data_IF_726934687391
#
_entry.id   IF_726934687391
#
_cell.length_a   1.000
_cell.length_b   1.000
_cell.length_c   1.000
_cell.angle_alpha   90.00
_cell.angle_beta   90.00
_cell.angle_gamma   90.00
#
_symmetry.space_group_name_H-M   'P 1'
#
loop_
_entity.id
_entity.type
_entity.pdbx_description
1 polymer ?
#
# COMPACT_ATOMS: atom_id res chain seq x y z
N UNK A 1 25.78 0.31 -19.26
CA UNK A 1 26.48 -1.34 -18.83
C UNK A 1 26.21 -1.43 -17.23
N UNK A 2 26.58 -0.76 -16.41
CA UNK A 2 26.66 -0.70 -14.41
C UNK A 2 25.04 -0.86 -14.58
N UNK A 3 24.43 -0.16 -15.04
CA UNK A 3 22.83 0.35 -14.77
C UNK A 3 22.03 -1.09 -14.12
N UNK A 4 22.81 -2.10 -15.67
CA UNK A 4 22.03 -3.43 -16.12
C UNK A 4 22.95 -4.57 -15.10
N UNK A 5 23.70 -4.36 -14.09
CA UNK A 5 24.39 -4.99 -13.37
C UNK A 5 23.67 -4.99 -12.47
N UNK A 6 23.79 -3.56 -11.53
CA UNK A 6 22.24 -3.31 -10.66
C UNK A 6 21.22 -4.27 -10.74
N UNK A 7 20.52 -4.58 -11.95
CA UNK A 7 19.25 -5.07 -11.98
C UNK A 7 18.96 -6.52 -11.59
N UNK A 8 20.68 -6.94 -11.71
CA UNK A 8 20.87 -8.24 -11.55
C UNK A 8 21.33 -8.81 -9.89
N UNK A 9 21.46 -8.14 -9.13
CA UNK A 9 22.32 -7.85 -7.72
C UNK A 9 20.93 -8.94 -7.13
N UNK A 10 21.24 -9.91 -6.64
CA UNK A 10 20.24 -10.46 -5.43
C UNK A 10 20.25 -9.53 -4.58
N UNK A 11 18.21 -9.66 -4.09
CA UNK A 11 17.88 -8.24 -3.31
C UNK A 11 18.66 -8.51 -2.06
N UNK A 12 19.10 -7.47 -1.35
CA UNK A 12 19.90 -7.71 -0.05
C UNK A 12 19.69 -8.34 0.66
N UNK A 13 20.49 -9.48 1.51
CA UNK A 13 20.38 -10.77 2.03
C UNK A 13 19.00 -10.56 2.68
N UNK A 14 18.44 -11.50 2.93
CA UNK A 14 17.06 -11.68 3.73
C UNK A 14 16.69 -10.83 4.92
N UNK A 15 17.95 -10.50 5.62
CA UNK A 15 17.97 -10.38 7.47
C UNK A 15 17.42 -8.39 6.91
N UNK A 16 17.49 -7.73 5.75
CA UNK A 16 17.53 -6.54 5.44
C UNK A 16 15.58 -6.31 5.67
N UNK A 17 15.01 -7.35 4.62
CA UNK A 17 13.38 -7.81 4.86
C UNK A 17 12.83 -7.52 6.10
N UNK A 18 13.24 -8.15 7.00
CA UNK A 18 12.92 -8.49 8.05
C UNK A 18 13.27 -7.28 8.97
N UNK A 19 14.45 -6.46 9.02
CA UNK A 19 14.30 -4.87 9.76
C UNK A 19 13.70 -4.32 9.24
N UNK A 20 13.30 -4.17 8.09
CA UNK A 20 12.14 -2.83 6.82
C UNK A 20 11.22 -3.98 7.45
N UNK A 21 10.32 -4.69 7.64
CA UNK A 21 9.14 -5.05 8.26
C UNK A 21 8.60 -4.74 9.79
N UNK A 22 9.53 -4.82 10.77
CA UNK A 22 9.80 -4.49 12.06
C UNK A 22 10.00 -3.15 12.29
N UNK A 23 10.34 -2.38 11.50
CA UNK A 23 10.59 -0.93 11.90
C UNK A 23 9.40 -0.06 11.15
N UNK A 24 8.89 -1.37 10.04
CA UNK A 24 7.43 -0.52 9.74
C UNK A 24 6.35 -0.60 10.46
N UNK A 25 6.34 -1.91 11.08
CA UNK A 25 5.28 -1.99 13.04
C UNK A 25 5.69 -1.16 13.34
N UNK A 26 6.93 -0.80 14.02
CA UNK A 26 6.92 0.38 14.92
C UNK A 26 6.70 1.76 14.26
N UNK A 27 6.92 2.16 13.73
CA UNK A 27 6.55 3.10 12.57
C UNK A 27 4.71 3.40 12.52
N UNK A 28 4.51 2.25 12.41
CA UNK A 28 2.77 2.55 12.18
C UNK A 28 2.53 2.54 13.61
N UNK A 29 2.94 1.71 14.25
CA UNK A 29 2.34 1.82 15.82
C UNK A 29 2.25 3.40 16.23
N UNK A 30 3.57 4.12 16.38
CA UNK A 30 3.89 5.68 16.72
C UNK A 30 2.93 6.57 15.95
N UNK A 31 2.79 6.20 14.36
CA UNK A 31 1.55 7.15 13.97
C UNK A 31 0.19 7.18 14.27
N UNK A 32 -0.07 5.50 14.71
CA UNK A 32 -1.32 5.38 15.57
C UNK A 32 -1.52 5.91 16.87
N UNK A 33 -0.03 6.04 17.92
CA UNK A 33 -0.21 6.72 19.05
C UNK A 33 -0.34 8.54 18.94
N UNK A 34 0.49 9.00 17.68
CA UNK A 34 0.21 10.19 17.49
C UNK A 34 -1.28 10.45 16.53
N UNK A 35 -1.81 10.05 16.12
CA UNK A 35 -3.22 9.96 15.97
C UNK A 35 -4.11 10.04 16.56
N UNK A 36 -4.15 9.07 18.05
CA UNK A 36 -4.48 9.43 19.18
C UNK A 36 -4.25 10.20 19.85
N UNK A 37 -3.70 11.00 19.75
CA UNK A 37 -3.14 12.15 20.96
C UNK A 37 -3.61 13.87 20.10
N UNK A 38 -3.45 13.46 19.07
CA UNK A 38 -4.32 14.58 18.47
C UNK A 38 -5.49 14.15 18.28
N UNK A 39 -6.71 13.66 18.41
CA UNK A 39 -7.74 12.96 18.38
C UNK A 39 -9.12 13.06 17.57
N UNK A 40 -10.10 12.70 17.42
CA UNK A 40 -10.85 12.69 16.17
C UNK A 40 -10.95 14.79 16.90
N UNK A 41 -11.54 14.90 15.05
CA UNK A 41 -12.54 16.00 15.23
C UNK A 41 -14.16 15.92 15.72
N UNK A 42 -14.19 17.00 16.58
CA UNK A 42 -15.81 17.01 16.97
C UNK A 42 -16.86 16.65 15.97
N UNK A 43 -16.38 16.90 14.98
CA UNK A 43 -17.52 16.52 13.47
C UNK A 43 -17.86 15.21 13.34
N UNK A 44 -16.72 14.32 13.91
CA UNK A 44 -16.71 12.84 13.85
C UNK A 44 -17.80 11.71 14.56
N UNK A 45 -18.65 11.28 14.24
CA UNK A 45 -19.21 11.25 14.67
C UNK A 45 -19.08 9.24 15.19
N UNK A 46 -17.64 8.35 14.26
CA UNK A 46 -17.79 7.63 14.46
C UNK A 46 -16.71 7.06 15.58
N UNK A 47 -16.95 5.78 15.96
CA UNK A 47 -16.05 5.13 17.04
C UNK A 47 -14.77 5.26 16.82
N UNK A 48 -13.86 6.13 18.03
CA UNK A 48 -12.29 6.72 18.00
C UNK A 48 -11.58 5.56 17.59
N UNK A 49 -11.96 4.26 17.15
CA UNK A 49 -10.54 3.26 16.85
C UNK A 49 -10.83 3.89 15.35
N UNK A 50 -12.07 3.48 14.89
CA UNK A 50 -12.38 3.48 12.86
C UNK A 50 -11.62 4.76 12.51
N UNK A 51 -11.87 5.84 13.52
CA UNK A 51 -10.86 6.86 12.72
C UNK A 51 -9.31 6.79 12.99
N UNK A 52 -9.12 6.54 13.85
CA UNK A 52 -7.56 6.20 13.81
C UNK A 52 -6.84 5.18 12.82
N UNK A 53 -7.78 3.86 12.75
CA UNK A 53 -7.16 3.11 12.46
C UNK A 53 -7.31 3.86 10.95
N UNK A 54 -8.48 4.07 10.24
CA UNK A 54 -8.82 4.77 8.83
C UNK A 54 -7.51 6.39 8.30
N UNK A 55 -7.00 6.77 9.59
CA UNK A 55 -5.63 7.87 9.34
C UNK A 55 -4.75 6.70 8.96
N UNK A 56 -4.33 6.22 9.65
CA UNK A 56 -3.32 5.18 9.70
C UNK A 56 -2.87 4.32 8.37
N UNK A 57 -4.28 3.81 8.23
CA UNK A 57 -4.34 3.18 6.62
C UNK A 57 -4.21 4.16 5.26
N UNK A 58 -4.90 5.37 6.18
CA UNK A 58 -4.79 6.23 4.77
C UNK A 58 -3.22 6.71 4.28
N UNK A 59 -2.65 6.74 5.46
CA UNK A 59 -1.09 7.14 5.67
C UNK A 59 -0.16 6.27 4.72
N UNK A 60 -0.33 4.86 5.27
CA UNK A 60 0.17 4.04 4.54
C UNK A 60 -0.06 3.53 3.08
N UNK A 61 -1.73 3.72 2.47
CA UNK A 61 -1.99 3.58 1.29
C UNK A 61 -1.11 5.12 0.45
N UNK A 62 -1.21 6.43 1.03
CA UNK A 62 -0.09 7.11 0.47
C UNK A 62 1.31 6.93 0.06
N UNK A 63 1.92 7.02 1.15
CA UNK A 63 3.08 6.13 0.95
C UNK A 63 3.87 4.97 0.15
N UNK A 64 2.71 4.07 0.02
CA UNK A 64 2.75 2.87 -0.62
C UNK A 64 2.62 3.34 -2.44
N UNK A 65 1.88 4.04 -2.54
CA UNK A 65 1.14 4.48 -3.90
C UNK A 65 2.16 5.34 -4.78
N UNK A 66 2.49 6.63 -3.47
CA UNK A 66 4.01 6.76 -4.00
C UNK A 66 4.83 6.17 -4.55
N UNK A 67 5.32 5.69 -4.07
CA UNK A 67 6.40 4.63 -3.81
C UNK A 67 6.37 3.96 -5.22
N UNK A 68 4.96 2.75 -5.19
CA UNK A 68 4.66 2.19 -6.41
C UNK A 68 4.79 2.66 -7.68
N UNK A 69 4.46 3.99 -7.85
CA UNK A 69 4.35 4.84 -8.99
C UNK A 69 5.78 5.46 -9.20
N UNK A 70 6.45 5.46 -8.58
CA UNK A 70 7.82 5.83 -8.73
C UNK A 70 8.71 4.68 -8.86
N UNK A 71 8.22 3.11 -8.38
CA UNK A 71 8.93 2.18 -8.81
C UNK A 71 8.65 1.81 -11.01
N UNK A 72 7.42 1.99 -10.84
CA UNK A 72 6.91 1.49 -12.43
C UNK A 72 7.18 2.75 -13.43
N UNK A 73 8.08 4.12 -12.79
CA UNK A 73 8.91 4.67 -13.69
C UNK A 73 10.04 4.88 -13.91
N UNK A 74 10.70 4.52 -12.31
CA UNK A 74 12.22 4.17 -12.57
C UNK A 74 12.56 3.21 -13.02
N UNK A 75 11.83 2.12 -13.25
CA UNK A 75 12.12 0.68 -13.25
C UNK A 75 10.92 0.10 -14.64
N UNK A 76 11.08 0.42 -15.27
CA UNK A 76 9.61 -0.04 -16.29
C UNK A 76 9.94 -1.21 -16.89
N UNK A 77 11.31 -2.19 -16.65
CA UNK A 77 11.51 -3.31 -17.15
C UNK A 77 10.88 -4.44 -16.12
N UNK A 78 10.11 -3.98 -15.14
CA UNK A 78 9.63 -4.44 -14.04
C UNK A 78 8.13 -5.19 -14.63
N UNK A 79 7.52 -4.60 -15.68
CA UNK A 79 6.21 -5.00 -17.09
C UNK A 79 6.75 -6.49 -17.75
N UNK A 80 8.20 -5.86 -17.92
CA UNK A 80 8.79 -7.26 -18.80
C UNK A 80 8.60 -8.83 -18.30
N UNK A 81 9.16 -8.89 -17.39
CA UNK A 81 9.29 -9.90 -16.14
C UNK A 81 8.36 -9.93 -14.48
N UNK A 82 7.76 -10.34 -14.74
CA UNK A 82 6.81 -10.13 -13.26
C UNK A 82 7.40 -11.46 -12.61
N UNK A 83 7.56 -12.18 -12.72
CA UNK A 83 7.92 -13.45 -12.16
C UNK A 83 9.69 -13.54 -11.36
N UNK A 84 10.65 -13.24 -12.41
CA UNK A 84 11.92 -13.04 -11.97
C UNK A 84 12.85 -11.61 -11.86
N UNK A 85 12.01 -10.60 -11.72
CA UNK A 85 12.20 -9.18 -12.26
C UNK A 85 12.69 -9.21 -10.30
N UNK A 86 14.37 -8.80 -9.84
CA UNK A 86 14.23 -8.21 -8.41
C UNK A 86 15.37 -7.17 -8.88
N UNK A 87 14.82 -6.19 -7.80
CA UNK A 87 15.14 -4.62 -7.33
C UNK A 87 15.16 -4.49 -5.77
N UNK A 88 16.08 -4.30 -5.23
CA UNK A 88 16.14 -3.86 -3.89
C UNK A 88 14.97 -2.47 -3.25
N UNK A 89 14.72 -1.74 -4.66
CA UNK A 89 13.93 -0.62 -4.15
C UNK A 89 12.82 -0.89 -3.58
N UNK A 90 12.05 -2.10 -4.47
CA UNK A 90 10.68 -2.75 -5.02
C UNK A 90 10.63 -4.01 -3.28
N UNK A 91 11.75 -4.44 -2.76
CA UNK A 91 11.45 -5.47 -2.30
C UNK A 91 11.68 -4.57 -0.96
N UNK A 92 12.54 -3.64 -0.69
CA UNK A 92 11.74 -2.63 0.48
C UNK A 92 10.74 -2.09 0.27
N UNK A 93 9.71 -1.80 -0.48
CA UNK A 93 8.58 -1.54 -0.76
C UNK A 93 7.76 -2.53 0.03
N UNK A 94 7.35 -3.40 -0.55
CA UNK A 94 7.05 -5.09 -0.49
C UNK A 94 7.70 -5.28 1.08
N UNK A 95 8.74 -5.41 1.35
CA UNK A 95 8.81 -5.26 2.96
C UNK A 95 8.23 -4.42 3.77
N UNK A 96 8.26 -2.82 3.35
CA UNK A 96 7.72 -2.02 4.36
C UNK A 96 5.66 -2.06 4.51
N UNK A 97 5.55 -2.23 3.31
CA UNK A 97 3.80 -2.85 3.08
C UNK A 97 3.46 -3.78 3.92
N UNK A 98 4.06 -5.12 3.68
CA UNK A 98 3.95 -6.14 4.75
C UNK A 98 4.10 -6.10 6.00
N UNK A 99 4.95 -5.34 6.71
CA UNK A 99 5.01 -5.11 7.56
C UNK A 99 3.93 -4.13 8.50
N UNK A 100 2.92 -3.14 7.39
CA UNK A 100 2.01 -2.02 7.79
C UNK A 100 0.88 -3.19 8.00
N UNK A 101 0.66 -4.25 7.02
CA UNK A 101 -0.51 -5.29 7.04
C UNK A 101 -0.74 -6.27 8.35
N UNK A 102 0.68 -6.52 8.48
CA UNK A 102 0.75 -7.41 10.20
C UNK A 102 0.32 -6.60 11.53
N UNK A 103 1.00 -4.64 11.20
CA UNK A 103 0.67 -4.24 12.35
C UNK A 103 -1.24 -3.85 12.41
N UNK A 104 -1.89 -3.65 10.95
CA UNK A 104 -3.05 -3.14 11.07
C UNK A 104 -3.87 -5.01 11.39
N UNK A 105 -3.35 -5.46 11.33
CA UNK A 105 -3.84 -7.02 11.33
C UNK A 105 -4.05 -7.29 13.32
N UNK A 106 -3.07 -7.05 14.03
CA UNK A 106 -2.49 -6.70 15.18
C UNK A 106 -3.70 -6.18 15.62
N UNK A 107 -3.13 -4.71 15.58
CA UNK A 107 -4.15 -3.61 15.56
C UNK A 107 -5.88 -4.12 15.64
N UNK A 108 -6.52 -4.62 14.93
CA UNK A 108 -8.07 -5.55 14.85
C UNK A 108 -8.04 -6.40 15.64
N UNK A 109 -6.74 -7.27 15.79
CA UNK A 109 -7.24 -8.15 16.73
C UNK A 109 -7.07 -7.95 18.40
N UNK A 110 -6.48 -6.71 18.53
CA UNK A 110 -6.54 -5.90 20.09
C UNK A 110 -7.82 -5.52 20.13
N UNK A 111 -7.94 -5.02 19.37
CA UNK A 111 -9.39 -4.28 19.06
C UNK A 111 -10.64 -4.88 19.07
N UNK A 112 -10.39 -5.92 18.73
CA UNK A 112 -11.87 -7.29 19.20
C UNK A 112 -12.51 -7.03 17.66
N UNK A 113 -11.73 -6.31 16.57
CA UNK A 113 -12.64 -6.18 15.26
C UNK A 113 -12.87 -7.44 14.04
N UNK A 114 -11.79 -8.27 14.44
CA UNK A 114 -11.96 -8.97 13.33
C UNK A 114 -13.04 -10.25 12.54
N UNK A 115 -13.96 -10.39 13.72
CA UNK A 115 -15.35 -10.85 13.10
C UNK A 115 -16.14 -10.00 12.88
N UNK A 116 -16.17 -8.91 13.13
CA UNK A 116 -17.32 -7.69 13.04
C UNK A 116 -16.60 -7.00 11.45
N UNK A 117 -15.29 -7.32 10.99
CA UNK A 117 -14.69 -6.95 9.54
C UNK A 117 -13.74 -7.96 8.84
N UNK A 118 -15.03 -9.30 8.77
CA UNK A 118 -14.76 -10.41 8.22
C UNK A 118 -13.81 -10.38 6.82
N UNK A 119 -14.09 -9.62 5.84
CA UNK A 119 -14.00 -9.29 4.82
C UNK A 119 -12.50 -8.68 4.53
N UNK A 120 -12.25 -7.71 5.35
CA UNK A 120 -11.01 -7.21 5.94
C UNK A 120 -10.07 -7.86 5.81
N UNK A 121 -10.64 -9.11 7.04
CA UNK A 121 -9.36 -10.17 7.86
C UNK A 121 -8.97 -11.12 6.72
N UNK A 122 -9.87 -10.99 5.83
CA UNK A 122 -9.70 -12.66 5.68
C UNK A 122 -8.54 -11.69 3.88
N UNK A 123 -8.81 -10.38 3.74
CA UNK A 123 -7.94 -9.72 3.08
C UNK A 123 -6.50 -9.30 3.24
N UNK A 124 -6.40 -9.44 4.85
CA UNK A 124 -5.35 -9.11 5.79
C UNK A 124 -4.50 -10.28 5.49
N UNK A 125 -5.49 -11.43 5.57
CA UNK A 125 -4.52 -13.16 5.71
C UNK A 125 -3.94 -13.35 4.35
N UNK A 126 -4.75 -13.16 3.05
CA UNK A 126 -4.32 -13.43 2.01
C UNK A 126 -2.96 -12.33 1.70
N UNK A 127 -3.05 -11.25 1.65
CA UNK A 127 -2.03 -10.18 1.68
C UNK A 127 -0.84 -10.53 2.51
N UNK A 128 -1.12 -10.30 3.74
CA UNK A 128 -0.03 -10.77 4.92
C UNK A 128 0.73 -12.08 4.55
N UNK A 129 0.02 -13.45 4.04
CA UNK A 129 0.59 -14.44 3.53
C UNK A 129 1.51 -14.48 2.54
N UNK A 130 1.01 -13.72 1.38
CA UNK A 130 1.25 -13.91 -0.35
C UNK A 130 2.64 -12.68 0.06
N UNK A 131 2.39 -11.67 0.55
CA UNK A 131 3.78 -10.50 0.65
C UNK A 131 5.05 -11.23 1.56
N UNK A 132 4.64 -11.90 2.63
CA UNK A 132 5.18 -12.29 3.57
C UNK A 132 6.50 -13.57 3.06
N UNK A 133 5.76 -14.35 2.26
CA UNK A 133 6.62 -15.50 1.02
C UNK A 133 6.95 -14.30 0.39
N UNK A 134 6.82 -13.69 -0.67
CA UNK A 134 7.56 -13.05 -1.34
C UNK A 134 8.84 -11.85 -0.67
N UNK A 135 8.63 -11.57 0.65
CA UNK A 135 9.74 -11.19 0.80
C UNK A 135 11.40 -12.11 2.10
N UNK A 136 10.03 -13.18 2.06
CA UNK A 136 10.84 -14.18 2.30
C UNK A 136 11.94 -14.72 1.60
N UNK A 137 10.92 -15.01 0.05
CA UNK A 137 11.99 -16.04 -1.19
C UNK A 137 13.19 -14.53 -1.61
N UNK A 138 12.50 -13.87 -1.80
CA UNK A 138 13.08 -12.27 -2.21
C UNK A 138 12.52 -12.29 -3.70
N UNK A 139 11.42 -13.19 -3.90
CA UNK A 139 10.72 -13.02 -5.40
C UNK A 139 9.35 -12.78 -5.70
N UNK A 140 9.26 -12.51 -6.87
CA UNK A 140 7.98 -12.11 -7.80
C UNK A 140 7.15 -10.42 -7.01
N UNK A 141 8.71 -9.97 -6.74
CA UNK A 141 8.62 -8.72 -6.49
C UNK A 141 8.39 -7.80 -7.22
N UNK A 142 7.66 -7.72 -8.81
CA UNK A 142 7.51 -7.32 -9.70
C UNK A 142 5.90 -7.60 -10.04
N UNK A 143 5.46 -8.40 -9.28
CA UNK A 143 4.00 -9.22 -9.41
C UNK A 143 3.75 -8.28 -8.30
N UNK A 144 4.26 -8.43 -7.44
CA UNK A 144 3.65 -7.31 -5.85
C UNK A 144 3.95 -6.35 -6.20
N UNK A 145 4.41 -5.50 -6.77
CA UNK A 145 4.59 -4.20 -7.35
C UNK A 145 3.06 -4.06 -7.86
N UNK A 146 2.57 -4.90 -9.31
CA UNK A 146 1.33 -4.52 -9.69
C UNK A 146 0.25 -4.87 -9.14
N UNK A 147 0.36 -5.47 -7.93
CA UNK A 147 -1.03 -5.95 -6.74
C UNK A 147 -0.90 -4.75 -5.90
N UNK A 148 0.12 -3.63 -5.43
CA UNK A 148 0.36 -2.70 -4.77
C UNK A 148 -0.58 -1.96 -5.45
N UNK A 149 -0.63 -1.45 -6.77
CA UNK A 149 -1.20 -0.70 -7.28
C UNK A 149 -2.95 -0.50 -6.63
N UNK A 150 -3.16 -1.69 -6.39
CA UNK A 150 -4.75 -1.54 -6.13
C UNK A 150 -4.51 -0.55 -4.23
N UNK A 151 -3.38 -0.14 -3.96
CA UNK A 151 -3.04 0.87 -2.62
C UNK A 151 -3.56 2.11 -3.12
N UNK A 152 -3.23 2.65 -4.20
CA UNK A 152 -3.64 3.67 -4.92
C UNK A 152 -5.65 4.09 -4.86
N UNK A 153 -5.81 2.75 -5.52
CA UNK A 153 -7.48 2.92 -5.47
C UNK A 153 -7.50 3.20 -3.34
N UNK A 154 -6.98 2.38 -3.01
CA UNK A 154 -7.05 2.56 -1.39
C UNK A 154 -7.03 3.87 -1.10
N UNK A 155 -5.76 4.43 -1.19
CA UNK A 155 -5.62 6.03 -1.05
C UNK A 155 -6.62 7.11 -1.46
N UNK A 156 -7.52 7.10 -2.51
CA UNK A 156 -8.36 8.04 -2.38
C UNK A 156 -9.56 7.22 -1.53
N UNK A 157 -10.00 5.76 -1.77
CA UNK A 157 -10.95 4.94 -0.83
C UNK A 157 -11.16 5.88 0.35
N UNK A 158 -9.88 5.37 1.06
CA UNK A 158 -9.55 6.59 2.46
C UNK A 158 -10.05 7.75 2.30
N UNK A 159 -9.45 8.29 2.21
CA UNK A 159 -9.72 10.19 1.26
C UNK A 159 -10.99 10.59 1.93
N UNK A 160 -11.41 9.85 0.62
CA UNK A 160 -13.23 10.15 1.05
C UNK A 160 -14.10 9.73 2.12
N UNK A 161 -13.44 8.77 2.35
CA UNK A 161 -13.79 8.10 4.02
C UNK A 161 -13.37 9.38 5.07
N UNK A 162 -12.99 9.63 5.35
CA UNK A 162 -12.40 10.40 6.16
C UNK A 162 -13.06 12.09 6.28
N UNK A 163 -12.83 12.62 4.90
CA UNK A 163 -13.97 13.87 4.81
C UNK A 163 -15.14 13.07 5.07
N UNK A 164 -15.90 12.07 4.36
CA UNK A 164 -17.31 11.70 4.95
C UNK A 164 -17.16 11.69 6.27
N UNK A 165 -16.67 11.02 7.38
CA UNK A 165 -16.52 11.05 8.50
C UNK A 165 -16.74 12.72 9.24
N UNK A 166 -15.81 13.08 8.69
CA UNK A 166 -15.70 14.65 9.14
C UNK A 166 -16.78 15.47 8.82
N UNK A 167 -18.17 15.12 8.08
CA UNK A 167 -18.92 15.65 7.76
C UNK A 167 -18.95 16.61 6.90
N UNK A 168 -17.36 16.91 5.88
CA UNK A 168 -17.02 17.91 5.06
C UNK A 168 -17.74 17.61 3.57
N UNK A 169 -19.03 19.00 3.42
CA UNK A 169 -19.49 18.68 2.05
C UNK A 169 -18.98 19.05 1.29
N UNK A 170 -18.64 18.17 0.15
CA UNK A 170 -17.88 17.80 -1.14
C UNK A 170 -18.91 18.97 -1.92
N UNK A 171 -18.06 19.63 -2.40
CA UNK A 171 -18.69 20.25 -4.00
C UNK A 171 -18.85 18.67 -4.81
N UNK A 172 -19.52 18.89 -5.30
CA UNK A 172 -19.58 17.93 -6.58
C UNK A 172 -18.12 17.33 -7.25
N UNK A 173 -17.92 18.97 -7.43
CA UNK A 173 -16.80 19.02 -8.71
C UNK A 173 -15.66 17.81 -8.37
N UNK A 174 -15.29 18.54 -7.08
CA UNK A 174 -13.67 17.86 -6.80
C UNK A 174 -14.29 16.26 -6.82
N UNK A 175 -15.77 15.45 -6.23
CA UNK A 175 -16.04 14.29 -6.48
C UNK A 175 -15.62 13.64 -7.84
N UNK A 176 -15.94 14.49 -8.72
CA UNK A 176 -15.48 14.24 -10.20
C UNK A 176 -14.39 14.57 -10.57
N UNK A 177 -13.54 15.22 -10.49
CA UNK A 177 -12.42 15.53 -10.86
C UNK A 177 -11.30 14.10 -10.12
N UNK A 178 -11.34 13.73 -8.85
CA UNK A 178 -10.68 12.28 -8.22
C UNK A 178 -11.40 11.34 -9.08
N UNK A 179 -12.63 11.11 -9.45
CA UNK A 179 -13.16 9.78 -9.96
C UNK A 179 -12.61 9.94 -11.56
N UNK A 180 -12.49 10.79 -12.37
CA UNK A 180 -11.79 11.25 -13.70
C UNK A 180 -10.27 10.85 -13.43
N UNK A 181 -9.57 11.40 -12.60
CA UNK A 181 -8.48 11.49 -12.51
C UNK A 181 -7.88 9.56 -12.07
N UNK A 182 -8.43 9.10 -11.53
CA UNK A 182 -8.44 7.92 -11.10
C UNK A 182 -8.49 6.84 -12.59
N UNK A 183 -9.89 7.30 -13.02
CA UNK A 183 -10.12 6.74 -14.50
C UNK A 183 -9.62 6.72 -15.56
N UNK A 184 -8.56 8.12 -15.70
CA UNK A 184 -7.40 8.63 -16.49
C UNK A 184 -6.41 7.80 -16.31
N UNK A 185 -5.68 7.62 -15.14
CA UNK A 185 -4.57 6.77 -14.91
C UNK A 185 -4.73 5.25 -15.16
N UNK A 186 -5.88 4.46 -14.95
CA UNK A 186 -6.12 3.49 -14.53
C UNK A 186 -6.11 2.86 -16.63
N UNK A 187 -6.89 3.85 -17.70
CA UNK A 187 -6.62 3.97 -18.93
C UNK A 187 -5.28 4.04 -19.29
N UNK A 188 -5.11 5.00 -18.89
CA UNK A 188 -3.25 4.92 -19.11
C UNK A 188 -2.07 3.90 -18.88
N UNK A 189 -2.79 3.44 -17.68
CA UNK A 189 -1.79 2.27 -17.15
C UNK A 189 -1.89 0.93 -17.78
N UNK A 190 -3.85 0.62 -18.34
CA UNK A 190 -3.86 -0.55 -19.35
C UNK A 190 -3.24 0.18 -21.02
N UNK A 191 -3.46 1.09 -21.63
CA UNK A 191 -3.16 1.44 -22.85
C UNK A 191 -1.27 1.06 -22.83
N UNK A 192 -0.53 1.53 -21.53
CA UNK A 192 0.68 1.11 -21.91
C UNK A 192 0.78 -0.15 -22.21
N UNK A 193 0.34 -1.36 -21.08
CA UNK A 193 0.44 -2.53 -21.27
C UNK A 193 0.27 -3.26 -22.48
N UNK A 194 -0.90 -2.49 -23.07
CA UNK A 194 -1.60 -3.19 -24.71
C UNK A 194 0.03 -2.92 -25.48
N UNK A 195 0.67 -1.63 -25.48
CA UNK A 195 1.18 -1.21 -26.27
C UNK A 195 2.97 -1.75 -25.67
N UNK A 196 2.85 -2.43 -24.79
CA UNK A 196 4.37 -3.39 -24.54
C UNK A 196 3.98 -4.94 -24.86
N UNK A 197 2.90 -5.45 -25.21
CA UNK A 197 2.15 -6.74 -25.52
C UNK A 197 2.07 -7.10 -27.29
N UNK A 198 2.02 -5.48 -27.86
CA UNK A 198 2.41 -5.70 -29.29
C UNK A 198 3.78 -5.49 -30.35
N UNK A 199 4.82 -5.80 -29.07
CA UNK A 199 5.83 -5.71 -29.83
C UNK A 199 6.59 -7.30 -29.91
#
# INVERSE_FOLDING_TARGET
>A
MEKIENLNSSPTNFWHGQYVMFGSIVFFQIVNIVVQKIGKPKSVREDSWRWTNLVVSWVHAMIISIWDIVCFILYPELMNDLLYYKNNFIYFMVAATTGYFVYDFIDMIINNKIFKLWEITLHHIAVISMFGLNVYEGSYLAFTCVALLAELNSFFLHSRKLLQMMQFQYDIDFRKTICLFLSILFLKLNNAKEAYSSE
#
